data_IF_966195311200
#
_entry.id   IF_966195311200
#
_cell.length_a   1.000
_cell.length_b   1.000
_cell.length_c   1.000
_cell.angle_alpha   90.00
_cell.angle_beta   90.00
_cell.angle_gamma   90.00
#
_symmetry.space_group_name_H-M   'P 1'
#
loop_
_entity.id
_entity.type
_entity.pdbx_description
1 polymer ?
#
# COMPACT_ATOMS: atom_id res chain seq x y z
N UNK A 1 -4.26 -31.43 -2.97
CA UNK A 1 -2.59 -31.27 -3.53
C UNK A 1 -1.87 -31.66 -1.55
N UNK A 2 -2.38 -31.54 -0.47
CA UNK A 2 -2.08 -31.80 1.06
C UNK A 2 -2.04 -33.36 1.40
N UNK A 3 -3.12 -33.98 1.00
CA UNK A 3 -2.70 -35.23 1.06
C UNK A 3 -1.87 -36.54 0.15
N UNK A 4 -1.41 -36.13 -1.03
CA UNK A 4 -0.68 -36.59 -1.76
C UNK A 4 1.05 -35.89 -1.27
N UNK A 5 0.66 -34.99 -1.29
CA UNK A 5 2.05 -34.66 -0.80
C UNK A 5 2.69 -35.56 0.75
N UNK A 6 1.53 -35.55 2.03
CA UNK A 6 1.93 -36.12 2.82
C UNK A 6 2.26 -37.75 2.96
N UNK A 7 1.62 -38.10 1.70
CA UNK A 7 1.27 -39.68 1.52
C UNK A 7 3.30 -39.88 1.07
N UNK A 8 3.69 -38.59 -0.51
CA UNK A 8 5.11 -38.75 -0.78
C UNK A 8 6.15 -38.75 0.42
N UNK A 9 5.93 -38.00 1.22
CA UNK A 9 6.32 -37.62 2.81
C UNK A 9 6.57 -38.59 3.60
N UNK A 10 5.72 -39.36 3.76
CA UNK A 10 5.31 -40.50 4.94
C UNK A 10 6.02 -41.94 4.63
N UNK A 11 5.68 -41.63 2.84
CA UNK A 11 5.88 -42.71 2.26
C UNK A 11 6.94 -43.35 1.41
N UNK A 12 7.46 -42.04 0.57
CA UNK A 12 8.34 -42.27 -0.66
C UNK A 12 9.07 -40.82 -0.07
N UNK A 13 10.03 -40.90 0.62
CA UNK A 13 11.17 -39.14 1.14
C UNK A 13 11.90 -39.09 0.31
N UNK A 14 12.50 -39.94 -0.34
CA UNK A 14 13.53 -40.38 -1.02
C UNK A 14 13.19 -39.57 -2.35
N UNK A 15 12.11 -39.60 -3.23
CA UNK A 15 11.27 -38.86 -4.02
C UNK A 15 11.30 -36.82 -4.11
N UNK A 16 11.16 -37.19 -2.47
CA UNK A 16 11.47 -35.52 -1.99
C UNK A 16 12.74 -34.85 -1.78
N UNK A 17 13.47 -36.02 -1.33
CA UNK A 17 14.99 -35.62 -1.11
C UNK A 17 15.79 -35.30 -2.58
N UNK A 18 15.38 -35.94 -3.36
CA UNK A 18 16.02 -35.86 -4.45
C UNK A 18 15.62 -34.99 -5.69
N UNK A 19 14.62 -34.90 -5.20
CA UNK A 19 13.75 -33.34 -5.88
C UNK A 19 12.77 -33.82 -6.98
N UNK A 20 12.16 -35.17 -7.40
CA UNK A 20 11.75 -35.31 -8.45
C UNK A 20 9.86 -35.23 -7.98
N UNK A 21 9.32 -34.43 -6.86
CA UNK A 21 8.55 -33.66 -7.19
C UNK A 21 7.99 -32.49 -7.47
N UNK A 22 7.61 -32.57 -8.49
CA UNK A 22 6.85 -30.97 -9.13
C UNK A 22 5.60 -30.75 -9.00
N UNK A 23 5.32 -29.38 -8.80
CA UNK A 23 3.76 -29.13 -8.52
C UNK A 23 3.80 -27.97 -9.86
N UNK A 24 2.76 -28.24 -10.28
CA UNK A 24 2.27 -27.18 -11.34
C UNK A 24 1.73 -26.21 -10.82
N UNK A 25 2.19 -25.11 -11.42
CA UNK A 25 1.84 -23.42 -11.10
C UNK A 25 0.37 -22.86 -12.25
N UNK A 26 -0.54 -23.46 -11.73
CA UNK A 26 -1.85 -22.74 -12.96
C UNK A 26 -1.84 -21.80 -12.71
N UNK A 27 -2.45 -20.96 -14.28
CA UNK A 27 -2.43 -19.59 -14.23
C UNK A 27 -3.63 -19.18 -13.75
N UNK A 28 -3.50 -17.98 -12.70
CA UNK A 28 -5.21 -17.85 -12.01
C UNK A 28 -5.56 -17.30 -12.82
N UNK A 29 -5.07 -15.95 -13.91
CA UNK A 29 -5.68 -15.44 -14.76
C UNK A 29 -5.36 -14.93 -16.13
N UNK A 30 -6.61 -15.29 -17.17
CA UNK A 30 -6.58 -15.01 -18.54
C UNK A 30 -6.70 -13.27 -18.65
N UNK A 31 -5.86 -12.94 -19.38
CA UNK A 31 -6.12 -11.22 -19.66
C UNK A 31 -6.23 -10.91 -21.01
N UNK A 32 -7.53 -10.46 -21.75
CA UNK A 32 -7.53 -10.60 -23.18
C UNK A 32 -7.69 -8.69 -23.37
N UNK A 33 -6.89 -8.25 -24.34
CA UNK A 33 -6.96 -6.89 -24.89
C UNK A 33 -6.59 -7.00 -26.07
N UNK A 34 -8.11 -6.82 -27.04
CA UNK A 34 -8.19 -6.84 -28.54
C UNK A 34 -7.65 -8.74 -29.02
N UNK A 35 -7.07 -8.32 -29.74
CA UNK A 35 -6.04 -10.14 -30.35
C UNK A 35 -4.97 -10.53 -29.11
N UNK A 36 -4.68 -9.60 -28.25
CA UNK A 36 -3.47 -10.13 -27.35
C UNK A 36 -3.37 -10.58 -26.00
N UNK A 37 -3.81 -11.80 -25.57
CA UNK A 37 -4.28 -12.87 -24.50
C UNK A 37 -2.74 -12.97 -23.50
N UNK A 38 -2.89 -12.75 -22.74
CA UNK A 38 -1.68 -12.99 -21.46
C UNK A 38 -2.16 -13.95 -20.24
N UNK A 39 -1.39 -15.00 -19.77
CA UNK A 39 -1.61 -15.79 -18.46
C UNK A 39 -0.85 -15.26 -17.44
N UNK A 40 -1.81 -15.28 -16.16
CA UNK A 40 -1.30 -14.40 -14.74
C UNK A 40 -1.13 -15.06 -13.98
N UNK A 41 -0.17 -15.58 -13.20
CA UNK A 41 -0.26 -17.23 -12.27
C UNK A 41 -0.50 -16.42 -10.66
N UNK A 42 -0.89 -15.18 -10.34
CA UNK A 42 -1.35 -14.65 -8.84
C UNK A 42 -1.47 -13.35 -9.13
N UNK A 43 -2.46 -12.59 -7.62
CA UNK A 43 -2.91 -11.38 -7.57
C UNK A 43 -1.79 -10.65 -7.59
N UNK A 44 -0.87 -10.87 -7.37
CA UNK A 44 0.67 -9.64 -7.19
C UNK A 44 0.69 -9.37 -8.93
N UNK A 45 1.18 -10.46 -9.84
CA UNK A 45 1.39 -10.12 -11.10
C UNK A 45 0.14 -9.66 -11.32
N UNK A 46 -1.08 -9.61 -11.38
CA UNK A 46 -2.37 -9.09 -11.79
C UNK A 46 -2.86 -7.82 -11.80
N UNK A 47 -2.01 -7.37 -10.36
CA UNK A 47 -2.01 -6.03 -10.02
C UNK A 47 -1.02 -5.18 -10.90
N UNK A 48 0.22 -5.40 -10.57
CA UNK A 48 1.06 -5.11 -11.48
C UNK A 48 1.22 -4.87 -13.07
N UNK A 49 0.53 -6.21 -13.96
CA UNK A 49 0.34 -5.99 -15.41
C UNK A 49 -0.82 -4.53 -15.83
N UNK A 50 -1.75 -4.54 -14.13
CA UNK A 50 -2.71 -3.13 -14.57
C UNK A 50 -2.25 -2.60 -13.84
N UNK A 51 -1.14 -2.48 -13.13
CA UNK A 51 -0.41 -0.47 -13.07
C UNK A 51 0.41 -0.54 -14.42
N UNK A 52 1.39 -1.25 -14.81
CA UNK A 52 2.24 -1.25 -15.79
C UNK A 52 0.83 -0.70 -17.79
N UNK A 53 -0.08 -1.66 -17.22
CA UNK A 53 -1.13 -0.93 -18.74
C UNK A 53 -1.69 0.08 -18.01
N UNK A 54 -2.04 0.40 -16.78
CA UNK A 54 -2.27 1.67 -16.41
C UNK A 54 -1.31 2.97 -16.96
N UNK A 55 -0.52 2.79 -16.62
CA UNK A 55 0.80 3.94 -17.17
C UNK A 55 1.43 4.26 -18.87
N UNK A 56 1.35 2.93 -19.31
CA UNK A 56 1.80 3.03 -20.36
C UNK A 56 1.78 4.34 -21.49
N UNK A 57 0.27 5.03 -21.23
CA UNK A 57 -0.26 6.05 -21.98
C UNK A 57 -0.72 7.30 -20.89
N UNK A 58 0.32 7.22 -19.74
CA UNK A 58 -0.08 8.00 -18.89
C UNK A 58 0.47 9.31 -18.92
N UNK A 59 0.10 10.57 -18.48
CA UNK A 59 1.29 11.31 -18.07
C UNK A 59 0.30 12.27 -16.99
N UNK A 60 0.99 12.90 -15.89
CA UNK A 60 0.52 13.84 -14.87
C UNK A 60 1.28 15.19 -15.02
N UNK A 61 0.42 16.15 -15.05
CA UNK A 61 0.89 17.51 -15.55
C UNK A 61 0.65 18.46 -14.01
N UNK A 62 1.50 18.45 -13.61
CA UNK A 62 0.97 19.22 -11.94
C UNK A 62 0.75 20.84 -12.08
N UNK A 63 1.28 20.89 -13.36
CA UNK A 63 0.30 23.09 -13.66
C UNK A 63 0.73 22.91 -15.23
N UNK A 64 -0.40 23.74 -15.73
CA UNK A 64 0.07 24.27 -17.03
C UNK A 64 0.94 24.08 -18.00
N UNK A 65 2.07 24.73 -17.28
CA UNK A 65 3.72 25.17 -17.97
C UNK A 65 4.70 23.88 -17.68
N UNK A 66 4.23 22.73 -16.90
CA UNK A 66 5.51 22.47 -16.45
C UNK A 66 4.86 21.29 -17.25
N UNK A 67 6.47 20.43 -17.24
CA UNK A 67 6.17 19.34 -18.66
C UNK A 67 5.99 17.77 -17.53
N UNK A 68 5.12 17.24 -18.03
CA UNK A 68 4.33 16.01 -17.54
C UNK A 68 5.45 15.08 -16.74
N UNK A 69 4.82 14.27 -16.02
CA UNK A 69 5.69 13.32 -15.80
C UNK A 69 5.14 11.58 -16.06
N UNK A 70 5.73 11.38 -16.78
CA UNK A 70 5.38 9.97 -17.27
C UNK A 70 6.25 8.85 -17.22
N UNK A 71 6.25 7.99 -18.08
CA UNK A 71 7.25 6.67 -18.27
C UNK A 71 7.35 6.46 -16.59
N UNK A 72 9.31 5.84 -16.28
CA UNK A 72 9.74 5.33 -15.91
C UNK A 72 9.61 6.40 -14.42
N UNK A 73 9.46 8.01 -14.16
CA UNK A 73 8.96 8.82 -13.25
C UNK A 73 8.23 8.26 -12.51
N UNK A 74 6.82 8.39 -13.41
CA UNK A 74 5.83 7.86 -13.46
C UNK A 74 5.58 6.54 -12.48
N UNK A 75 5.90 5.77 -13.24
CA UNK A 75 5.84 4.30 -12.78
C UNK A 75 6.68 4.11 -10.92
N UNK A 76 7.55 4.94 -10.83
CA UNK A 76 8.17 5.08 -9.28
C UNK A 76 7.09 5.76 -8.24
N UNK A 77 6.81 6.73 -8.87
CA UNK A 77 5.64 7.57 -7.87
C UNK A 77 4.64 6.91 -7.77
N UNK A 78 4.11 6.14 -8.57
CA UNK A 78 3.05 5.12 -8.68
C UNK A 78 3.07 3.65 -7.60
N UNK A 79 5.00 3.08 -7.69
CA UNK A 79 5.43 2.18 -6.71
C UNK A 79 5.47 2.36 -5.15
N UNK A 80 5.65 3.55 -5.22
CA UNK A 80 5.65 4.07 -4.07
C UNK A 80 4.64 4.24 -3.24
N UNK A 81 3.78 4.92 -3.71
CA UNK A 81 2.27 5.13 -3.24
C UNK A 81 1.92 4.15 -2.88
N UNK A 82 1.42 3.17 -3.85
CA UNK A 82 1.21 1.94 -3.38
C UNK A 82 1.89 1.01 -2.33
N UNK A 83 3.46 1.34 -2.37
CA UNK A 83 3.76 0.95 -1.12
C UNK A 83 3.42 0.97 0.44
N UNK A 84 3.39 2.47 0.42
CA UNK A 84 2.42 3.47 1.41
C UNK A 84 1.29 2.66 1.61
N UNK A 85 0.52 2.92 0.70
CA UNK A 85 -0.94 2.19 1.14
C UNK A 85 -1.02 0.77 1.25
N UNK A 86 -0.23 -0.50 0.97
CA UNK A 86 -0.11 -1.07 1.52
C UNK A 86 0.37 -1.48 3.17
N UNK A 87 0.99 -0.66 3.33
CA UNK A 87 1.74 -0.58 4.68
C UNK A 87 0.73 0.17 5.61
N UNK A 88 -0.03 0.88 5.31
CA UNK A 88 -1.26 1.65 5.76
C UNK A 88 -2.27 0.54 6.16
N UNK A 89 -2.79 -0.43 5.13
CA UNK A 89 -3.61 -1.27 5.46
C UNK A 89 -2.87 -2.45 6.07
N UNK A 90 -1.69 -2.61 6.43
CA UNK A 90 -1.08 -3.84 7.25
C UNK A 90 -0.97 -3.06 8.71
N UNK A 91 -1.16 -2.36 8.84
CA UNK A 91 -1.26 -1.11 10.24
C UNK A 91 -2.74 -0.95 10.56
N UNK A 92 -3.78 -1.13 9.54
CA UNK A 92 -5.13 -0.52 9.87
C UNK A 92 -5.87 -1.83 10.87
N UNK A 93 -5.19 -2.90 11.17
CA UNK A 93 -5.53 -3.71 12.49
C UNK A 93 -5.55 -2.66 13.95
N UNK A 94 -4.04 -2.11 13.80
CA UNK A 94 -4.20 -1.15 15.02
C UNK A 94 -4.34 0.01 15.23
N UNK A 95 -4.32 0.80 14.04
CA UNK A 95 -4.91 2.27 13.88
C UNK A 95 -5.54 2.39 12.49
N UNK A 96 -6.87 2.65 12.74
CA UNK A 96 -7.77 3.42 11.57
C UNK A 96 -7.42 3.04 9.69
N UNK A 97 -7.35 2.53 9.29
CA UNK A 97 -6.89 2.98 7.62
C UNK A 97 -7.49 4.72 7.29
N UNK A 98 -8.72 4.90 7.67
CA UNK A 98 -9.33 6.17 7.67
C UNK A 98 -8.89 7.17 7.74
N UNK A 99 -7.59 7.37 8.85
CA UNK A 99 -7.47 8.19 9.60
C UNK A 99 -5.83 7.98 9.20
N UNK A 100 -5.04 7.46 9.03
CA UNK A 100 -3.73 7.42 8.94
C UNK A 100 -3.44 8.03 7.59
N UNK A 101 -4.42 7.45 6.50
CA UNK A 101 -4.23 7.96 4.80
C UNK A 101 -3.72 9.61 5.01
N UNK A 102 -3.92 10.28 6.21
CA UNK A 102 -4.06 11.39 5.99
C UNK A 102 -3.12 11.92 6.35
N UNK A 103 -2.28 11.23 6.82
CA UNK A 103 -0.66 11.76 7.19
C UNK A 103 0.21 11.40 6.17
N UNK A 104 -0.28 11.06 4.97
CA UNK A 104 0.26 11.15 3.81
C UNK A 104 0.63 13.07 2.99
N UNK A 105 -0.83 13.69 3.63
CA UNK A 105 -1.01 14.78 3.20
C UNK A 105 -0.50 15.90 4.20
N UNK A 106 0.32 15.48 5.44
CA UNK A 106 -0.03 16.34 6.14
C UNK A 106 2.49 16.55 6.56
N UNK A 107 2.65 17.58 6.77
CA UNK A 107 3.79 17.64 7.53
C UNK A 107 4.49 16.51 8.26
N UNK A 108 6.12 15.66 7.72
CA UNK A 108 6.22 15.39 8.60
C UNK A 108 6.64 15.58 10.05
N UNK A 109 6.69 14.95 11.18
CA UNK A 109 6.60 15.56 12.44
C UNK A 109 7.96 14.71 12.99
N UNK A 110 9.49 15.99 13.35
CA UNK A 110 10.32 15.65 13.95
C UNK A 110 10.46 15.29 15.33
N UNK A 111 11.18 14.82 15.98
CA UNK A 111 11.41 14.64 17.10
C UNK A 111 11.63 16.05 18.00
N UNK A 112 12.15 16.95 17.15
CA UNK A 112 12.16 18.58 18.06
C UNK A 112 10.77 18.98 18.54
N UNK A 113 9.94 18.47 17.06
CA UNK A 113 8.71 19.57 16.82
C UNK A 113 7.65 18.80 17.88
N UNK A 114 7.74 17.53 18.49
CA UNK A 114 6.98 17.16 19.43
C UNK A 114 7.25 17.70 20.63
N UNK A 115 8.24 18.55 21.24
CA UNK A 115 8.57 19.59 22.34
C UNK A 115 8.28 20.73 22.13
N UNK A 116 7.85 21.01 20.39
CA UNK A 116 6.65 23.02 20.28
C UNK A 116 5.66 22.03 20.56
N UNK A 117 4.98 22.89 21.65
CA UNK A 117 3.84 22.64 21.97
C UNK A 117 2.58 23.69 20.44
N UNK A 118 3.54 25.04 20.57
CA UNK A 118 2.95 25.38 19.16
C UNK A 118 2.78 24.89 17.92
N UNK A 119 3.91 24.64 17.75
CA UNK A 119 3.96 23.73 16.10
C UNK A 119 2.82 22.26 16.27
N UNK A 120 2.98 21.82 17.28
CA UNK A 120 1.99 20.71 17.56
C UNK A 120 0.36 20.94 17.58
N UNK A 121 0.52 22.19 17.68
CA UNK A 121 -1.57 22.56 17.97
C UNK A 121 -1.19 23.13 16.72
N UNK A 122 -0.76 23.63 15.54
CA UNK A 122 -0.67 24.01 14.27
C UNK A 122 -0.76 22.95 13.19
N UNK A 123 0.12 21.54 13.59
CA UNK A 123 -0.21 20.39 13.19
C UNK A 123 -1.58 20.00 13.09
N UNK A 124 -2.07 19.82 14.52
CA UNK A 124 -3.15 19.24 15.02
C UNK A 124 -4.48 20.03 14.56
N UNK A 125 -4.46 21.14 14.13
CA UNK A 125 -5.70 21.66 13.58
C UNK A 125 -5.44 21.57 11.88
N UNK A 126 -4.20 21.32 11.13
CA UNK A 126 -4.12 20.92 9.90
C UNK A 126 -5.05 19.28 10.19
N UNK A 127 -4.36 18.67 10.72
CA UNK A 127 -5.37 17.47 10.45
C UNK A 127 -6.80 17.57 11.12
N UNK A 128 -7.07 18.04 12.22
CA UNK A 128 -8.62 18.28 12.39
C UNK A 128 -9.60 18.41 10.91
N UNK A 129 -8.67 19.63 10.05
CA UNK A 129 -9.34 20.30 9.02
C UNK A 129 -9.71 19.10 7.90
N UNK A 130 -8.85 18.03 7.74
CA UNK A 130 -8.39 17.29 7.50
C UNK A 130 -9.74 15.49 7.44
N UNK A 131 -9.59 15.18 8.87
CA UNK A 131 -10.52 14.34 9.41
C UNK A 131 -11.98 14.94 9.20
N UNK A 132 -12.65 15.72 9.23
CA UNK A 132 -14.05 16.14 8.94
C UNK A 132 -14.29 16.08 7.22
N UNK A 133 -13.05 16.14 6.35
CA UNK A 133 -13.41 16.08 4.91
C UNK A 133 -13.78 13.98 4.76
N UNK A 134 -13.62 13.31 5.75
CA UNK A 134 -13.68 11.90 6.23
C UNK A 134 -15.17 11.63 7.13
N UNK A 135 -15.46 12.72 7.83
CA UNK A 135 -16.81 12.31 8.32
C UNK A 135 -17.65 11.74 8.03
N UNK A 136 -18.20 10.66 7.78
CA UNK A 136 -19.56 9.95 7.25
C UNK A 136 -21.09 10.30 8.43
N UNK A 137 -21.94 9.79 7.71
CA UNK A 137 -23.32 10.36 8.69
C UNK A 137 -22.62 9.43 9.86
N UNK A 138 -22.76 9.67 11.43
CA UNK A 138 -22.71 8.47 12.29
C UNK A 138 -21.27 8.73 13.00
N UNK A 139 -19.67 8.61 12.23
CA UNK A 139 -19.13 8.90 12.82
C UNK A 139 -18.54 9.84 13.06
N UNK A 140 -17.80 10.75 14.22
CA UNK A 140 -17.35 12.17 14.31
C UNK A 140 -15.74 11.78 14.87
N UNK A 141 -14.46 12.40 14.66
CA UNK A 141 -13.30 12.47 15.16
C UNK A 141 -13.24 13.44 15.99
N UNK A 142 -12.34 13.47 16.86
CA UNK A 142 -11.76 14.52 17.59
C UNK A 142 -10.32 14.06 17.53
N UNK A 143 -9.25 15.15 17.39
CA UNK A 143 -8.33 14.78 17.78
C UNK A 143 -7.54 16.15 18.77
N UNK A 144 -7.07 15.65 19.84
CA UNK A 144 -5.93 16.36 20.49
C UNK A 144 -4.74 15.81 21.46
N UNK A 145 -4.20 17.11 21.68
CA UNK A 145 -2.75 16.99 22.21
C UNK A 145 -2.71 16.76 23.82
N UNK A 146 -1.71 15.88 24.05
CA UNK A 146 -1.87 15.88 25.91
C UNK A 146 -0.09 15.31 25.93
N UNK A 147 0.26 16.61 26.66
CA UNK A 147 1.57 16.46 27.13
C UNK A 147 1.78 15.14 28.09
N UNK A 148 3.34 14.74 27.80
CA UNK A 148 3.97 13.41 28.49
C UNK A 148 4.44 14.57 29.30
N UNK A 149 4.05 14.40 31.09
CA UNK A 149 4.98 15.21 32.12
C UNK A 149 6.29 14.70 32.34
N UNK A 150 6.72 13.27 31.88
CA UNK A 150 7.91 12.47 32.14
C UNK A 150 8.94 12.54 31.10
N UNK A 151 8.57 13.16 30.03
CA UNK A 151 9.65 13.60 29.00
C UNK A 151 9.58 15.11 28.96
N UNK A 152 8.95 15.39 29.11
CA UNK A 152 8.30 17.38 28.55
C UNK A 152 8.39 17.71 26.83
N UNK A 153 7.51 16.50 26.57
CA UNK A 153 6.80 16.45 24.73
C UNK A 153 5.58 16.19 25.16
#
# INVERSE_FOLDING_TARGET
RTLLLTFFFRQLPELIERGYIYIAQPPLYKVKKGKQEQYIKDDDAMEEYMTQSALEDASLHLNEEAPGISGEALERLVNDFRLVMKTLKRLSRLYPQELTEHFIYLPAVSLEQLSDHAAMQDWLAQYEVRLRTVEKSGLVYKASLREDRERNV
#
